data_IF_878231709589
#
_entry.id   IF_878231709589
#
_cell.length_a   1.000
_cell.length_b   1.000
_cell.length_c   1.000
_cell.angle_alpha   90.00
_cell.angle_beta   90.00
_cell.angle_gamma   90.00
#
_symmetry.space_group_name_H-M   'P 1'
#
loop_
_entity.id
_entity.type
_entity.pdbx_description
1 polymer ?
#
# COMPACT_ATOMS: atom_id res chain seq x y z
N UNK A 1 -9.60 1.71 29.52
CA UNK A 1 -8.87 0.24 28.68
C UNK A 1 -8.06 -1.10 29.57
N UNK A 2 -8.57 -1.79 29.59
CA UNK A 2 -7.61 -2.76 30.14
C UNK A 2 -6.45 -2.42 29.74
N UNK A 3 -5.26 -2.76 29.84
CA UNK A 3 -4.07 -3.15 29.26
C UNK A 3 -4.30 -4.44 28.73
N UNK A 4 -5.28 -5.62 28.83
CA UNK A 4 -4.97 -6.55 27.92
C UNK A 4 -5.78 -6.39 26.64
N UNK A 5 -4.48 -7.36 25.94
CA UNK A 5 -4.95 -7.50 24.51
C UNK A 5 -4.98 -9.15 24.40
N UNK A 6 -6.23 -9.53 24.61
CA UNK A 6 -6.22 -10.81 25.14
C UNK A 6 -7.00 -11.73 23.61
N UNK A 7 -6.87 -11.20 22.25
CA UNK A 7 -6.14 -11.86 21.13
C UNK A 7 -6.17 -11.06 19.98
N UNK A 8 -6.46 -12.11 18.68
CA UNK A 8 -6.19 -11.16 17.55
C UNK A 8 -7.47 -10.25 17.43
N UNK A 9 -8.59 -10.26 18.04
CA UNK A 9 -9.60 -9.10 18.14
C UNK A 9 -9.19 -7.52 18.02
N UNK A 10 -8.49 -8.05 19.13
CA UNK A 10 -7.74 -6.68 19.86
C UNK A 10 -6.52 -5.66 18.87
N UNK A 11 -5.58 -6.81 18.34
CA UNK A 11 -4.73 -6.61 17.38
C UNK A 11 -5.56 -5.75 16.39
N UNK A 12 -6.54 -6.66 15.75
CA UNK A 12 -7.22 -5.93 14.43
C UNK A 12 -7.91 -4.71 14.90
N UNK A 13 -8.30 -4.45 15.64
CA UNK A 13 -9.05 -3.32 16.80
C UNK A 13 -8.38 -2.08 16.33
N UNK A 14 -6.97 -2.21 17.06
CA UNK A 14 -5.71 -1.52 16.84
C UNK A 14 -4.89 -0.97 15.35
N UNK A 15 -5.27 -2.25 14.59
CA UNK A 15 -4.75 -1.90 13.06
C UNK A 15 -6.06 -0.97 12.64
N UNK A 16 -7.15 -1.46 12.88
CA UNK A 16 -8.20 -0.55 11.81
C UNK A 16 -8.26 0.47 12.69
N UNK A 17 -7.88 0.89 14.08
CA UNK A 17 -7.81 2.66 14.34
C UNK A 17 -6.98 3.07 13.64
N UNK A 18 -5.53 2.33 13.42
CA UNK A 18 -4.50 3.13 12.60
C UNK A 18 -4.60 3.22 10.89
N UNK A 19 -5.63 2.02 10.84
CA UNK A 19 -5.86 2.58 9.42
C UNK A 19 -6.58 3.80 8.97
N UNK A 20 -7.96 4.33 9.62
CA UNK A 20 -9.15 5.02 10.34
C UNK A 20 -8.41 6.41 10.18
N UNK A 21 -7.24 6.58 11.20
CA UNK A 21 -6.54 7.70 11.01
C UNK A 21 -5.12 8.23 10.16
N UNK A 22 -5.19 7.37 9.28
CA UNK A 22 -3.88 7.85 8.12
C UNK A 22 -4.65 8.58 7.71
N UNK A 23 -3.78 9.90 6.84
CA UNK A 23 -3.88 10.61 6.22
C UNK A 23 -4.34 9.65 4.70
N UNK A 24 -5.03 10.41 3.72
CA UNK A 24 -4.98 10.41 2.42
C UNK A 24 -3.84 10.47 1.70
N UNK A 25 -3.42 9.48 0.79
CA UNK A 25 -2.16 10.00 -0.15
C UNK A 25 -2.19 11.16 -0.61
N UNK A 26 -1.30 11.72 -0.72
CA UNK A 26 -1.75 13.38 -1.82
C UNK A 26 -0.70 13.24 -2.73
N UNK A 27 -1.15 12.29 -3.31
CA UNK A 27 -0.61 12.14 -4.78
C UNK A 27 0.25 12.96 -5.68
N UNK A 28 -0.42 14.51 -5.42
CA UNK A 28 0.06 15.44 -5.77
C UNK A 28 1.45 15.70 -5.36
N UNK A 29 1.50 16.00 -4.29
CA UNK A 29 2.32 16.46 -3.25
C UNK A 29 3.53 15.42 -3.57
N UNK A 30 3.30 14.83 -3.45
CA UNK A 30 4.52 13.25 -3.25
C UNK A 30 5.27 13.29 -4.70
N UNK A 31 4.90 13.73 -5.72
CA UNK A 31 4.92 13.73 -7.27
C UNK A 31 5.89 15.24 -7.22
N UNK A 32 5.50 16.21 -6.69
CA UNK A 32 6.33 17.43 -6.69
C UNK A 32 7.28 17.35 -5.70
N UNK A 33 7.14 16.96 -4.24
CA UNK A 33 8.14 16.88 -3.48
C UNK A 33 8.43 15.70 -3.09
N UNK A 34 8.34 14.56 -3.04
CA UNK A 34 8.90 12.91 -2.47
C UNK A 34 9.47 13.04 -1.41
N UNK A 35 10.66 13.89 -1.24
CA UNK A 35 11.73 13.66 -0.08
C UNK A 35 10.65 14.27 0.97
N UNK A 36 9.93 15.30 0.92
CA UNK A 36 9.52 16.16 1.74
C UNK A 36 7.92 15.04 2.97
N UNK A 37 7.67 14.08 2.02
CA UNK A 37 6.65 12.92 2.09
C UNK A 37 7.92 11.67 2.29
N UNK A 38 8.72 11.71 2.19
CA UNK A 38 9.13 10.27 2.88
C UNK A 38 8.64 10.04 4.37
N UNK A 39 8.48 8.68 4.41
CA UNK A 39 8.34 8.21 6.21
C UNK A 39 6.88 8.50 6.32
N UNK A 40 6.02 9.73 5.82
CA UNK A 40 5.08 9.67 5.89
C UNK A 40 3.65 8.34 6.28
N UNK A 41 3.10 8.31 6.72
CA UNK A 41 1.96 6.85 6.64
C UNK A 41 1.00 8.05 5.82
N UNK A 42 0.14 6.93 5.25
CA UNK A 42 -0.59 7.22 3.76
C UNK A 42 -2.06 6.54 3.89
N UNK A 43 -3.13 6.28 3.59
CA UNK A 43 -4.01 5.20 3.45
C UNK A 43 -4.77 5.46 1.84
N UNK A 44 -4.84 4.73 1.04
CA UNK A 44 -5.51 4.70 -0.21
C UNK A 44 -6.34 3.76 -1.28
N UNK A 45 -6.99 3.79 -1.79
CA UNK A 45 -7.63 2.73 -2.08
C UNK A 45 -7.68 2.69 -4.00
N UNK A 46 -7.30 1.84 -4.28
CA UNK A 46 -7.65 1.65 -5.76
C UNK A 46 -7.44 0.38 -6.07
N UNK A 47 -7.66 -0.08 -7.64
CA UNK A 47 -7.72 -1.62 -8.56
C UNK A 47 -5.97 -1.96 -8.91
N UNK A 48 -5.99 -3.16 -8.57
CA UNK A 48 -4.54 -3.88 -8.64
C UNK A 48 -4.90 -3.99 -10.14
N UNK A 49 -3.56 -3.22 -10.55
CA UNK A 49 -3.69 -2.86 -12.33
C UNK A 49 -2.28 -4.29 -12.67
N UNK A 50 -1.68 -4.59 -11.87
CA UNK A 50 -0.10 -5.34 -12.18
C UNK A 50 0.04 -6.05 -11.25
N UNK A 51 0.29 -7.08 -11.21
CA UNK A 51 1.20 -7.85 -10.23
C UNK A 51 2.37 -7.81 -10.25
N UNK A 52 3.11 -6.85 -10.09
CA UNK A 52 4.86 -7.19 -10.86
C UNK A 52 5.42 -7.92 -10.08
N UNK A 53 5.24 -8.24 -8.55
CA UNK A 53 6.03 -9.76 -8.41
C UNK A 53 5.29 -10.17 -7.08
N UNK A 54 5.74 -11.42 -6.88
CA UNK A 54 4.94 -11.90 -5.63
C UNK A 54 5.61 -13.63 -5.39
N UNK A 55 5.96 -13.71 -4.40
CA UNK A 55 6.90 -14.51 -4.00
C UNK A 55 6.46 -15.13 -2.35
N UNK A 56 7.15 -15.80 -1.82
CA UNK A 56 7.01 -16.13 -0.30
C UNK A 56 7.47 -15.08 0.73
N UNK A 57 8.18 -13.75 0.49
CA UNK A 57 8.45 -13.09 1.27
C UNK A 57 8.02 -11.50 0.82
N UNK A 58 7.33 -11.03 -0.45
CA UNK A 58 7.00 -9.93 -0.61
C UNK A 58 6.06 -10.16 -1.23
N UNK A 59 5.30 -8.93 -1.82
CA UNK A 59 4.43 -9.07 -3.30
C UNK A 59 4.63 -7.44 -3.44
N UNK A 60 5.04 -7.35 -4.91
CA UNK A 60 4.79 -5.87 -5.08
C UNK A 60 3.55 -5.45 -6.73
N UNK A 61 2.39 -4.37 -6.82
CA UNK A 61 1.49 -4.14 -7.09
C UNK A 61 1.70 -2.54 -7.87
N UNK A 62 1.40 -2.73 -9.13
CA UNK A 62 1.15 -1.15 -9.39
C UNK A 62 -0.47 -0.93 -8.87
N UNK A 63 -1.11 -0.01 -8.29
CA UNK A 63 -2.24 0.29 -8.17
C UNK A 63 -2.94 1.47 -9.12
N UNK A 64 -3.76 1.37 -9.51
CA UNK A 64 -4.61 2.35 -10.19
C UNK A 64 -5.58 3.05 -9.51
N UNK A 65 -5.05 4.11 -9.05
CA UNK A 65 -6.07 5.14 -8.48
C UNK A 65 -7.01 6.44 -9.38
N UNK A 66 -7.94 7.51 -8.94
CA UNK A 66 -8.28 8.22 -9.13
C UNK A 66 -7.37 9.46 -9.26
N UNK A 67 -6.28 9.22 -8.85
CA UNK A 67 -5.47 10.34 -9.73
C UNK A 67 -3.87 9.88 -10.22
N UNK A 68 -3.85 8.74 -10.36
CA UNK A 68 -2.90 8.06 -11.20
C UNK A 68 -2.52 6.27 -10.40
N UNK A 69 -1.18 5.73 -10.80
CA UNK A 69 -1.39 4.57 -10.47
C UNK A 69 0.34 5.06 -9.33
N UNK A 70 -0.05 3.79 -8.51
CA UNK A 70 0.63 3.87 -7.34
C UNK A 70 1.76 2.48 -7.45
N UNK A 71 3.22 2.59 -6.97
CA UNK A 71 4.10 1.29 -6.78
C UNK A 71 3.90 1.24 -5.44
N UNK A 72 3.10 -0.70 -5.09
CA UNK A 72 3.13 -1.06 -4.03
C UNK A 72 4.38 -2.27 -3.48
N UNK A 73 5.03 -1.67 -2.47
CA UNK A 73 5.41 -3.07 -2.13
C UNK A 73 5.05 -3.22 -0.74
N UNK A 74 4.79 -4.74 -0.86
CA UNK A 74 4.07 -5.43 0.97
C UNK A 74 5.50 -6.24 0.94
N UNK A 75 6.33 -6.03 1.76
CA UNK A 75 7.04 -6.72 2.06
C UNK A 75 6.95 -7.86 3.27
N UNK A 76 5.88 -8.75 3.01
CA UNK A 76 5.39 -9.48 4.34
C UNK A 76 5.34 -11.08 3.87
N UNK A 77 5.18 -11.55 4.15
CA UNK A 77 5.28 -13.05 3.74
C UNK A 77 3.83 -13.74 4.03
N UNK A 78 3.93 -14.76 3.06
CA UNK A 78 2.72 -15.47 1.94
C UNK A 78 1.35 -15.24 3.49
N UNK A 79 2.27 -16.13 4.35
CA UNK A 79 0.80 -16.37 5.61
C UNK A 79 0.31 -14.83 6.12
N UNK A 80 1.00 -13.66 6.18
CA UNK A 80 0.72 -12.72 6.86
C UNK A 80 0.14 -11.93 5.70
N UNK A 81 0.19 -12.12 4.30
CA UNK A 81 -0.61 -11.35 3.40
C UNK A 81 -1.93 -11.72 3.12
N UNK A 82 -2.36 -13.39 3.78
CA UNK A 82 -3.36 -14.37 3.57
C UNK A 82 -3.82 -14.42 2.27
N UNK A 83 -5.39 -14.23 1.77
CA UNK A 83 -5.42 -14.68 0.78
C UNK A 83 -5.06 -14.27 -0.68
N UNK A 84 -4.67 -14.56 -1.82
CA UNK A 84 -3.86 -14.20 -2.50
C UNK A 84 -5.07 -13.02 -3.02
N UNK A 85 -4.14 -11.63 -3.65
CA UNK A 85 -4.87 -10.77 -4.16
C UNK A 85 -4.78 -11.10 -6.02
N UNK A 86 -5.37 -10.68 -7.02
CA UNK A 86 -5.63 -10.56 -8.27
C UNK A 86 -5.58 -9.18 -8.49
N UNK A 87 -5.23 -9.32 -10.50
CA UNK A 87 -5.28 -8.13 -10.90
C UNK A 87 -6.91 -8.06 -11.13
N UNK A 88 -7.21 -6.94 -11.14
CA UNK A 88 -8.37 -6.07 -11.02
C UNK A 88 -9.03 -5.79 -9.49
N UNK A 89 -8.61 -6.63 -9.03
CA UNK A 89 -9.44 -5.94 -7.37
C UNK A 89 -9.04 -5.02 -6.82
N UNK A 90 -10.40 -4.38 -6.68
CA UNK A 90 -10.21 -3.27 -5.15
C UNK A 90 -9.78 -3.33 -4.17
N UNK A 91 -8.72 -2.75 -3.62
CA UNK A 91 -7.65 -2.69 -2.35
C UNK A 91 -7.60 -1.37 -1.73
N UNK A 92 -7.53 -1.61 -0.64
CA UNK A 92 -6.94 -0.35 0.29
C UNK A 92 -5.85 -0.71 0.93
N UNK A 93 -4.95 -0.03 0.52
CA UNK A 93 -3.61 0.09 0.77
C UNK A 93 -3.32 0.84 2.50
N UNK A 94 -2.47 0.83 2.84
CA UNK A 94 -2.22 1.33 4.17
C UNK A 94 -0.73 0.71 4.24
N UNK A 95 0.00 2.40 4.40
CA UNK A 95 1.35 2.29 4.36
C UNK A 95 1.90 3.35 4.88
N UNK A 96 3.82 3.58 4.05
CA UNK A 96 4.31 4.91 4.25
C UNK A 96 4.92 4.84 2.99
N UNK A 97 4.98 6.32 2.71
CA UNK A 97 5.19 7.02 1.36
C UNK A 97 6.94 6.66 1.37
N UNK A 98 7.33 6.22 0.64
CA UNK A 98 9.00 5.84 0.07
C UNK A 98 9.87 6.44 -0.78
N UNK A 99 8.93 7.91 -1.42
CA UNK A 99 9.48 8.78 -2.40
C UNK A 99 8.79 7.91 -3.51
N UNK A 100 9.31 8.14 -4.75
CA UNK A 100 8.98 8.01 -6.14
C UNK A 100 9.78 6.33 -6.53
N UNK A 101 9.00 6.08 -7.35
CA UNK A 101 9.61 4.68 -8.12
C UNK A 101 9.55 4.46 -9.79
N UNK A 102 10.67 4.24 -10.17
CA UNK A 102 10.75 4.20 -11.71
C UNK A 102 10.37 2.56 -12.16
N UNK A 103 9.53 2.39 -13.27
CA UNK A 103 9.26 1.19 -13.61
C UNK A 103 8.85 1.27 -15.73
N UNK A 104 9.55 0.19 -15.79
CA UNK A 104 9.30 -0.17 -17.12
C UNK A 104 8.16 -0.33 -17.85
N UNK A 105 7.55 0.12 -19.01
CA UNK A 105 6.30 0.11 -19.38
C UNK A 105 6.72 -0.84 -20.75
N UNK A 106 5.67 -0.80 -21.75
CA UNK A 106 5.49 -0.66 -22.77
C UNK A 106 5.96 0.36 -23.97
N UNK A 107 5.73 1.48 -23.59
CA UNK A 107 5.86 2.69 -24.23
C UNK A 107 6.87 3.57 -23.43
N UNK A 108 7.83 2.92 -22.34
CA UNK A 108 9.07 3.82 -21.86
C UNK A 108 8.62 3.51 -20.41
N UNK A 109 9.44 4.54 -19.95
CA UNK A 109 9.16 4.07 -17.83
C UNK A 109 8.16 4.79 -17.44
N UNK A 110 7.70 4.98 -16.15
CA UNK A 110 7.07 5.66 -15.66
C UNK A 110 7.11 5.85 -13.90
N UNK A 111 6.79 7.08 -13.68
CA UNK A 111 7.68 6.87 -12.49
C UNK A 111 6.34 7.40 -11.54
N UNK A 112 6.11 6.91 -10.50
CA UNK A 112 5.01 7.02 -9.61
C UNK A 112 5.40 7.38 -7.98
N UNK A 113 4.49 7.28 -7.60
CA UNK A 113 4.51 7.52 -5.78
C UNK A 113 4.87 5.96 -5.80
N UNK A 114 5.96 5.64 -4.75
CA UNK A 114 6.35 4.42 -3.78
C UNK A 114 5.73 4.13 -2.32
N UNK A 115 5.33 3.13 -2.38
CA UNK A 115 4.33 3.12 -0.62
C UNK A 115 5.01 1.77 -0.21
N UNK A 116 5.81 1.73 0.89
CA UNK A 116 6.08 0.59 1.82
C UNK A 116 5.03 0.52 2.64
N UNK A 117 3.89 -1.17 2.13
CA UNK A 117 2.45 -1.18 2.55
C UNK A 117 2.91 -1.77 3.75
N UNK A 118 2.19 -1.51 4.36
CA UNK A 118 1.41 -2.18 5.97
C UNK A 118 0.35 -3.01 6.04
N UNK A 119 -0.24 -2.99 5.03
CA UNK A 119 -1.46 -3.88 4.65
C UNK A 119 -2.02 -3.74 3.69
N UNK A 120 -2.48 -4.21 2.59
CA UNK A 120 -3.48 -4.30 1.61
C UNK A 120 -4.37 -5.25 1.43
N UNK A 121 -5.47 -4.25 1.87
CA UNK A 121 -7.01 -5.03 1.90
C UNK A 121 -7.66 -5.21 0.63
N UNK A 122 -8.46 -6.32 0.65
CA UNK A 122 -9.16 -6.75 -0.46
C UNK A 122 -10.97 -5.72 -0.09
N UNK A 123 -11.25 -4.73 -0.70
CA UNK A 123 -12.34 -4.22 0.13
C UNK A 123 -13.70 -5.02 -0.96
#
# INVERSE_FOLDING_TARGET
>A
YTAEITGSEDILSVRQKAMDNSPSLDYEGVERNPDSFKRTQCSFSGTIFQIVKEDNYSAEYIVETDSGYVYVNWYASESIRGSRLLEGDYVTVFGTIDGLKTYDTLTGENTVPYIQAAIVALN
#
